data_IF_452944562610
#
_entry.id   IF_452944562610
#
_cell.length_a   1.000
_cell.length_b   1.000
_cell.length_c   1.000
_cell.angle_alpha   90.00
_cell.angle_beta   90.00
_cell.angle_gamma   90.00
#
_symmetry.space_group_name_H-M   'P 1'
#
loop_
_entity.id
_entity.type
_entity.pdbx_description
1 polymer ?
#
# COMPACT_ATOMS: atom_id res chain seq x y z
N UNK A 1 11.49 -40.13 43.83
CA UNK A 1 11.47 -39.09 42.80
C UNK A 1 12.30 -38.75 41.34
N UNK A 2 11.26 -38.09 40.67
CA UNK A 2 11.50 -39.21 39.20
C UNK A 2 11.88 -37.88 38.37
N UNK A 3 12.91 -37.94 37.33
CA UNK A 3 14.34 -36.63 36.40
C UNK A 3 12.54 -35.83 35.99
N UNK A 4 12.04 -36.31 35.70
CA UNK A 4 10.38 -35.20 35.21
C UNK A 4 9.57 -34.54 35.89
N UNK A 5 9.85 -34.34 37.02
CA UNK A 5 9.27 -33.35 38.34
C UNK A 5 9.55 -31.94 37.88
N UNK A 6 10.79 -31.82 36.78
CA UNK A 6 11.67 -30.17 36.53
C UNK A 6 10.80 -29.90 35.82
N UNK A 7 10.20 -30.88 34.53
CA UNK A 7 9.10 -30.68 33.08
C UNK A 7 7.88 -30.06 33.51
N UNK A 8 7.14 -30.31 34.72
CA UNK A 8 5.95 -30.17 34.97
C UNK A 8 5.51 -29.22 35.25
N UNK A 9 6.09 -28.12 35.13
CA UNK A 9 5.90 -26.30 35.93
C UNK A 9 7.03 -25.69 35.75
N UNK A 10 7.73 -25.45 34.51
CA UNK A 10 8.15 -24.23 34.46
C UNK A 10 6.91 -22.78 34.19
N UNK A 11 7.10 -22.59 35.63
CA UNK A 11 6.49 -21.28 36.03
C UNK A 11 6.17 -19.61 35.07
N UNK A 12 7.10 -20.56 34.62
CA UNK A 12 7.24 -19.44 33.18
C UNK A 12 6.18 -19.00 31.89
N UNK A 13 5.05 -20.33 31.85
CA UNK A 13 4.06 -19.71 30.86
C UNK A 13 3.10 -18.64 31.24
N UNK A 14 4.05 -17.21 30.61
CA UNK A 14 3.26 -16.43 30.83
C UNK A 14 2.35 -16.27 29.75
N UNK A 15 0.82 -16.40 29.85
CA UNK A 15 -0.53 -16.17 29.24
C UNK A 15 -0.56 -14.74 28.89
N UNK A 16 -0.52 -14.24 27.57
CA UNK A 16 -0.41 -13.34 27.14
C UNK A 16 -1.71 -13.16 26.25
N UNK A 17 -2.54 -12.26 26.60
CA UNK A 17 -3.91 -11.91 25.40
C UNK A 17 -3.26 -11.33 24.29
N UNK A 18 -3.80 -11.48 22.85
CA UNK A 18 -3.48 -11.30 21.63
C UNK A 18 -3.11 -9.95 21.54
N UNK A 19 -4.00 -9.19 22.12
CA UNK A 19 -3.90 -7.41 22.33
C UNK A 19 -2.70 -7.02 23.34
N UNK A 20 -2.12 -7.49 23.93
CA UNK A 20 -1.18 -7.55 25.13
C UNK A 20 0.35 -7.61 24.19
N UNK A 21 -0.04 -8.93 23.02
CA UNK A 21 1.07 -8.91 22.21
C UNK A 21 0.99 -8.04 21.08
N UNK A 22 0.35 -7.61 20.56
CA UNK A 22 0.36 -7.15 19.33
C UNK A 22 0.58 -5.48 19.94
N UNK A 23 0.32 -5.17 20.78
CA UNK A 23 0.77 -3.53 21.49
C UNK A 23 2.48 -3.66 21.73
N UNK A 24 2.56 -4.97 22.03
CA UNK A 24 4.59 -4.84 22.60
C UNK A 24 4.86 -5.22 20.94
N UNK A 25 4.81 -5.84 19.90
CA UNK A 25 4.89 -5.80 18.77
C UNK A 25 5.06 -4.65 17.38
N UNK A 26 3.60 -4.08 18.19
CA UNK A 26 3.59 -2.61 17.29
C UNK A 26 4.44 -1.51 17.88
N UNK A 27 5.06 -1.81 19.24
CA UNK A 27 6.02 -0.95 19.70
C UNK A 27 7.39 -0.92 18.90
N UNK A 28 7.61 -1.77 19.02
CA UNK A 28 9.21 -2.05 17.57
C UNK A 28 9.06 -1.41 16.51
N UNK A 29 7.89 -1.61 16.18
CA UNK A 29 7.82 -0.69 14.57
C UNK A 29 7.52 0.72 14.74
N UNK A 30 7.65 1.30 15.80
CA UNK A 30 7.52 2.84 16.17
C UNK A 30 8.73 3.65 15.50
N UNK A 31 10.19 3.01 15.15
CA UNK A 31 10.97 3.90 14.84
C UNK A 31 11.02 3.33 12.99
N UNK A 32 10.31 3.01 12.67
CA UNK A 32 10.31 2.76 11.23
C UNK A 32 8.52 3.38 10.57
N UNK A 33 8.01 4.03 11.78
CA UNK A 33 6.47 4.42 11.05
C UNK A 33 6.70 5.44 9.81
N UNK A 34 7.62 5.76 9.69
CA UNK A 34 8.02 7.06 8.64
C UNK A 34 8.35 6.55 7.40
N UNK A 35 8.99 5.27 7.48
CA UNK A 35 9.20 3.85 6.06
C UNK A 35 8.06 3.68 5.75
N UNK A 36 7.15 3.03 6.64
CA UNK A 36 6.08 2.38 6.94
C UNK A 36 4.71 3.42 5.45
N UNK A 37 5.17 4.71 6.24
CA UNK A 37 3.89 5.51 5.79
C UNK A 37 4.76 5.92 4.35
N UNK A 38 5.91 6.02 4.18
CA UNK A 38 6.11 6.60 2.82
C UNK A 38 5.88 5.12 1.79
N UNK A 39 6.27 3.90 2.18
CA UNK A 39 5.82 2.46 1.44
C UNK A 39 3.81 2.33 1.18
N UNK A 40 3.36 2.77 1.96
CA UNK A 40 2.05 2.72 2.17
C UNK A 40 1.35 3.95 1.23
N UNK A 41 1.90 5.20 1.01
CA UNK A 41 1.42 6.24 -0.01
C UNK A 41 2.52 5.56 -1.35
N UNK A 42 3.27 5.70 -1.43
CA UNK A 42 3.80 4.82 -2.89
C UNK A 42 2.80 3.89 -3.08
N UNK A 43 2.29 2.81 -2.52
CA UNK A 43 1.63 1.91 -2.46
C UNK A 43 0.12 2.06 -3.20
N UNK A 44 -0.40 3.27 -2.14
CA UNK A 44 -1.87 3.80 -3.03
C UNK A 44 -1.62 4.76 -4.28
N UNK A 45 -0.51 5.94 -4.72
CA UNK A 45 0.02 6.14 -5.70
C UNK A 45 0.18 5.08 -6.84
N UNK A 46 0.59 4.24 -6.33
CA UNK A 46 0.67 3.23 -7.61
C UNK A 46 -0.62 2.28 -8.26
N UNK A 47 -1.57 2.23 -7.04
CA UNK A 47 -2.68 1.51 -6.96
C UNK A 47 -3.86 2.18 -7.62
N UNK A 48 -4.22 3.51 -7.10
CA UNK A 48 -4.58 5.11 -7.86
C UNK A 48 -4.79 4.89 -9.10
N UNK A 49 -3.02 5.44 -9.47
CA UNK A 49 -2.47 4.76 -10.86
C UNK A 49 -3.49 3.96 -11.89
N UNK A 50 -3.38 2.47 -11.48
CA UNK A 50 -3.75 1.57 -12.15
C UNK A 50 -5.44 1.79 -12.29
N UNK A 51 -6.13 2.16 -11.29
CA UNK A 51 -7.09 2.40 -11.46
C UNK A 51 -7.76 3.67 -12.36
N UNK A 52 -7.01 4.72 -12.32
CA UNK A 52 -7.11 6.03 -12.84
C UNK A 52 -6.89 5.32 -14.83
N UNK A 53 -6.02 4.70 -15.26
CA UNK A 53 -6.01 4.55 -16.41
C UNK A 53 -7.12 4.13 -17.29
N UNK A 54 -7.51 2.94 -17.24
CA UNK A 54 -8.76 2.57 -17.66
C UNK A 54 -9.88 3.85 -18.16
N UNK A 55 -9.94 4.66 -16.91
CA UNK A 55 -11.14 5.88 -16.65
C UNK A 55 -10.84 7.32 -17.97
N UNK A 56 -9.06 7.55 -17.91
CA UNK A 56 -8.73 8.48 -18.40
C UNK A 56 -8.56 7.82 -20.19
N UNK A 57 -8.74 6.68 -20.58
CA UNK A 57 -8.44 6.10 -21.76
C UNK A 57 -9.91 6.35 -22.39
N UNK A 58 -10.79 5.44 -21.46
CA UNK A 58 -12.36 5.95 -22.06
C UNK A 58 -12.68 7.37 -22.32
N UNK A 59 -12.07 8.25 -21.46
CA UNK A 59 -12.63 9.99 -21.00
C UNK A 59 -11.92 10.39 -22.51
N UNK A 60 -10.59 9.83 -23.08
CA UNK A 60 -9.99 10.24 -24.25
C UNK A 60 -10.82 9.83 -25.36
N UNK A 61 -11.51 8.85 -25.52
CA UNK A 61 -11.65 7.88 -27.22
C UNK A 61 -12.83 9.33 -27.16
N UNK A 62 -13.94 9.59 -26.12
CA UNK A 62 -15.01 10.14 -25.97
C UNK A 62 -14.99 11.40 -26.87
N UNK A 63 -14.05 11.96 -25.93
CA UNK A 63 -13.35 13.48 -26.64
C UNK A 63 -12.87 13.36 -28.12
N UNK A 64 -12.31 12.71 -28.35
CA UNK A 64 -11.98 12.39 -29.89
C UNK A 64 -12.73 12.45 -30.59
N UNK A 65 -14.11 11.74 -30.54
CA UNK A 65 -15.48 11.89 -31.28
C UNK A 65 -15.98 13.22 -31.64
N UNK A 66 -15.52 14.36 -30.41
CA UNK A 66 -15.91 15.59 -30.99
C UNK A 66 -15.02 16.12 -31.75
N UNK A 67 -15.35 17.35 -32.10
CA UNK A 67 -14.08 18.17 -33.08
C UNK A 67 -12.86 18.49 -32.28
N UNK A 68 -11.88 17.80 -32.79
CA UNK A 68 -10.57 17.88 -31.58
C UNK A 68 -9.88 18.78 -31.57
N UNK A 69 -9.66 19.41 -30.72
CA UNK A 69 -8.75 20.49 -30.43
C UNK A 69 -7.44 20.05 -29.73
N UNK A 70 -6.59 20.81 -30.11
CA UNK A 70 -5.12 20.60 -30.20
C UNK A 70 -4.92 20.69 -28.60
N UNK A 71 -5.47 21.59 -28.26
CA UNK A 71 -4.91 21.62 -26.49
C UNK A 71 -5.95 19.87 -25.70
N UNK A 72 -6.64 19.95 -26.16
CA UNK A 72 -7.38 18.21 -25.80
C UNK A 72 -6.49 17.03 -25.72
N UNK A 73 -5.64 17.24 -27.26
CA UNK A 73 -4.62 16.02 -27.76
C UNK A 73 -3.56 16.47 -26.81
N UNK A 74 -3.01 17.16 -27.05
CA UNK A 74 -1.56 17.41 -25.91
C UNK A 74 -1.54 17.11 -24.13
N UNK A 75 -3.06 17.69 -24.03
CA UNK A 75 -3.37 17.46 -22.38
C UNK A 75 -3.56 15.90 -22.01
N UNK A 76 -4.28 15.26 -22.83
CA UNK A 76 -4.80 13.86 -22.81
C UNK A 76 -2.92 13.35 -23.04
N UNK A 77 -2.10 13.68 -24.08
CA UNK A 77 -0.83 13.07 -24.44
C UNK A 77 0.12 12.86 -22.83
N UNK A 78 -0.22 14.20 -22.21
CA UNK A 78 0.49 14.76 -21.21
C UNK A 78 -0.34 13.79 -19.77
N UNK A 79 -1.04 13.78 -19.72
CA UNK A 79 -1.93 12.78 -18.64
C UNK A 79 -1.71 11.06 -19.18
N UNK A 80 -1.03 10.93 -19.92
CA UNK A 80 -1.12 9.17 -20.47
C UNK A 80 0.45 9.00 -20.08
N UNK A 81 1.47 9.88 -20.48
CA UNK A 81 2.60 9.70 -20.20
C UNK A 81 3.03 10.07 -19.03
N UNK A 82 2.30 10.86 -17.93
CA UNK A 82 2.37 11.29 -16.46
C UNK A 82 1.93 9.72 -16.06
N UNK A 83 0.79 9.44 -16.06
CA UNK A 83 0.48 7.97 -15.57
C UNK A 83 1.10 6.71 -15.69
N UNK A 84 1.62 6.91 -16.87
CA UNK A 84 2.42 5.87 -17.41
C UNK A 84 3.87 5.91 -16.72
N UNK A 85 4.28 6.87 -16.27
CA UNK A 85 5.75 7.05 -15.79
C UNK A 85 5.98 6.94 -14.25
N UNK A 86 4.20 7.08 -13.55
CA UNK A 86 4.14 6.62 -12.52
C UNK A 86 3.81 5.56 -11.92
N UNK A 87 2.88 4.72 -13.08
CA UNK A 87 3.03 3.56 -12.79
C UNK A 87 4.33 2.46 -12.28
N UNK A 88 5.97 3.34 -12.70
CA UNK A 88 7.03 2.36 -12.82
C UNK A 88 7.37 2.77 -11.54
N UNK A 89 7.19 3.87 -10.56
CA UNK A 89 7.75 4.30 -9.46
C UNK A 89 7.13 2.67 -8.55
#
# INVERSE_FOLDING_TARGET
MGFYSSLTAEKYDRQYSDSELIKRMTSYFKSQILNIAGIVVTVLVISGTGALQPWIVSKSADLMQATPTILQITTITGAVFLIGTTGWL
#
